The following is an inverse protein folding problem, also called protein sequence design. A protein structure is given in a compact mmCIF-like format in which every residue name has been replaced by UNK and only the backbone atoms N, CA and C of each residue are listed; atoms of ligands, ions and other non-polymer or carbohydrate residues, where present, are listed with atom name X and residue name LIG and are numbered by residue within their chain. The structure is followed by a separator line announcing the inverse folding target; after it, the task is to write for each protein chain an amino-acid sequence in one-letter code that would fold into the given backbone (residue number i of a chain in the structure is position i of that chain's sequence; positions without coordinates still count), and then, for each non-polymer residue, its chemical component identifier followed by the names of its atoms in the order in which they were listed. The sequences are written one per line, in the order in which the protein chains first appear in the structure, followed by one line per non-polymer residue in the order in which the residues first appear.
data_IF_234215653525
#
_entry.id   IF_234215653525
#
_cell.length_a   1.000
_cell.length_b   1.000
_cell.length_c   1.000
_cell.angle_alpha   90.00
_cell.angle_beta   90.00
_cell.angle_gamma   90.00
#
_symmetry.space_group_name_H-M   'P 1'
#
loop_
_entity.id
_entity.type
_entity.pdbx_description
1 polymer ?
#
# COMPACT_ATOMS: atom_id res chain seq x y z
N UNK A 1 29.17 -0.80 -20.48
CA UNK A 1 27.93 -0.33 -20.84
C UNK A 1 28.74 1.27 -19.78
N UNK A 2 28.31 2.43 -20.23
CA UNK A 2 28.57 3.49 -19.68
C UNK A 2 27.59 3.78 -18.34
N UNK A 3 28.19 4.45 -17.36
CA UNK A 3 27.70 4.70 -16.04
C UNK A 3 26.52 5.24 -16.24
N UNK A 4 26.20 6.32 -17.01
CA UNK A 4 24.61 7.05 -17.42
C UNK A 4 24.07 6.04 -18.29
N UNK A 5 24.11 5.27 -18.74
CA UNK A 5 23.42 4.22 -19.85
C UNK A 5 22.61 3.23 -18.63
N UNK A 6 23.81 2.87 -17.40
CA UNK A 6 23.45 1.69 -16.02
C UNK A 6 22.18 2.58 -15.31
N UNK A 7 22.93 3.86 -14.54
CA UNK A 7 21.76 4.56 -14.12
C UNK A 7 20.69 4.83 -14.94
N UNK A 8 20.30 5.18 -16.33
CA UNK A 8 19.13 5.42 -16.90
C UNK A 8 18.19 3.96 -16.37
N UNK A 9 18.65 2.65 -16.64
CA UNK A 9 18.14 1.77 -16.54
C UNK A 9 17.54 1.57 -15.93
N UNK A 10 18.52 1.84 -14.52
CA UNK A 10 17.79 1.42 -13.21
C UNK A 10 16.35 2.07 -12.68
N UNK A 11 17.32 3.63 -13.32
CA UNK A 11 15.39 4.81 -12.87
C UNK A 11 14.44 3.82 -13.07
N UNK A 12 14.50 3.53 -14.74
CA UNK A 12 13.06 3.38 -15.77
C UNK A 12 12.46 2.15 -14.87
N UNK A 13 13.43 1.06 -14.01
CA UNK A 13 12.67 0.00 -13.76
C UNK A 13 11.99 0.38 -12.47
N UNK A 14 13.12 1.31 -12.00
CA UNK A 14 12.31 1.55 -10.27
C UNK A 14 11.01 2.81 -9.96
N UNK A 15 10.62 3.66 -11.41
CA UNK A 15 9.92 4.51 -11.50
C UNK A 15 8.79 4.13 -12.38
N UNK A 16 9.23 3.37 -13.60
CA UNK A 16 8.43 2.88 -14.89
C UNK A 16 8.70 4.03 -15.82
N UNK A 17 9.51 5.00 -15.89
CA UNK A 17 9.94 5.68 -16.65
C UNK A 17 10.32 5.50 -17.76
N UNK A 18 9.86 6.31 -19.08
CA UNK A 18 10.29 5.50 -20.16
C UNK A 18 12.42 5.74 -20.32
N UNK A 19 13.13 5.47 -21.13
CA UNK A 19 14.21 5.41 -21.22
C UNK A 19 14.66 7.27 -21.53
N UNK A 20 14.18 8.09 -21.99
CA UNK A 20 14.81 9.07 -22.68
C UNK A 20 14.02 9.88 -21.35
N UNK A 21 12.73 9.62 -21.05
CA UNK A 21 12.62 10.86 -19.40
C UNK A 21 13.36 10.23 -18.28
N UNK A 22 13.70 9.00 -18.22
CA UNK A 22 14.66 8.56 -17.03
C UNK A 22 16.04 9.41 -17.28
N UNK A 23 16.24 9.61 -18.54
CA UNK A 23 17.82 10.04 -19.21
C UNK A 23 17.39 11.71 -18.66
N UNK A 24 16.46 12.09 -19.22
CA UNK A 24 16.81 13.48 -18.81
C UNK A 24 16.48 14.50 -17.46
N UNK A 25 15.50 13.25 -16.58
CA UNK A 25 15.78 13.69 -15.39
C UNK A 25 16.99 13.22 -14.72
N UNK A 26 17.91 12.62 -15.01
CA UNK A 26 19.37 12.41 -14.42
C UNK A 26 20.30 13.68 -14.83
N UNK A 27 20.22 13.72 -15.92
CA UNK A 27 20.90 15.01 -16.59
C UNK A 27 20.43 16.48 -15.77
N UNK A 28 19.19 16.43 -15.19
CA UNK A 28 18.79 17.60 -14.80
C UNK A 28 18.89 17.36 -13.14
N UNK A 29 19.26 16.37 -12.55
CA UNK A 29 19.33 16.37 -11.17
C UNK A 29 21.06 16.59 -10.81
N UNK A 30 21.19 17.59 -9.69
CA UNK A 30 22.77 17.75 -9.09
C UNK A 30 23.55 16.40 -9.15
N UNK A 31 24.83 16.36 -9.70
CA UNK A 31 25.62 15.24 -9.85
C UNK A 31 25.58 14.23 -8.52
N UNK A 32 25.56 14.93 -7.37
CA UNK A 32 25.98 14.17 -6.22
C UNK A 32 24.68 13.72 -5.61
N UNK A 33 23.37 14.19 -6.01
CA UNK A 33 22.13 13.46 -5.61
C UNK A 33 21.87 12.03 -6.73
N UNK A 34 21.53 10.97 -5.57
CA UNK A 34 20.67 9.53 -5.91
C UNK A 34 19.92 9.53 -7.07
N UNK A 35 19.99 8.61 -8.06
CA UNK A 35 19.19 8.62 -9.36
C UNK A 35 17.80 9.11 -8.98
N UNK A 36 17.06 8.92 -7.53
CA UNK A 36 15.79 9.11 -7.32
C UNK A 36 16.51 9.90 -6.15
N UNK A 37 16.13 10.90 -6.03
CA UNK A 37 16.27 12.31 -5.11
C UNK A 37 15.44 11.41 -4.17
N UNK A 38 15.53 12.02 -2.98
CA UNK A 38 14.80 11.64 -1.49
C UNK A 38 13.86 12.85 -1.39
N UNK A 39 12.66 12.97 -1.12
CA UNK A 39 11.89 13.85 -0.66
C UNK A 39 12.31 15.21 0.26
N UNK A 40 11.90 16.39 0.46
CA UNK A 40 11.63 17.08 1.53
C UNK A 40 10.89 16.82 2.50
N UNK A 41 10.56 16.97 3.58
CA UNK A 41 9.80 16.45 5.20
C UNK A 41 8.42 16.97 4.33
N UNK A 42 8.58 18.26 3.67
CA UNK A 42 6.75 19.12 3.41
C UNK A 42 6.00 17.70 2.27
N UNK A 43 7.32 17.64 1.50
CA UNK A 43 6.80 17.10 0.10
C UNK A 43 6.99 15.50 0.06
N UNK A 44 7.37 15.02 1.44
CA UNK A 44 7.63 13.59 1.75
C UNK A 44 6.08 13.25 2.61
N UNK A 45 5.56 14.49 2.90
CA UNK A 45 4.19 14.50 4.05
C UNK A 45 2.80 14.44 3.07
N UNK A 46 3.22 15.21 1.84
CA UNK A 46 2.00 15.74 0.78
C UNK A 46 1.93 14.22 -0.32
N UNK A 47 3.35 13.51 -0.45
CA UNK A 47 3.36 12.38 -1.13
C UNK A 47 2.87 11.02 0.03
N UNK A 48 2.50 10.99 1.07
CA UNK A 48 2.04 10.21 2.32
C UNK A 48 0.49 10.18 2.23
N UNK A 49 0.24 11.36 2.52
CA UNK A 49 -1.32 11.94 2.23
C UNK A 49 -1.86 11.16 1.23
N UNK A 50 -1.40 11.65 -0.50
CA UNK A 50 -2.07 11.54 -1.21
C UNK A 50 -2.00 10.14 -1.53
N UNK A 51 -1.00 9.19 -1.21
CA UNK A 51 -0.68 7.77 -1.43
C UNK A 51 -1.73 7.10 0.05
N UNK A 52 -2.11 7.40 1.30
CA UNK A 52 -2.81 7.26 2.16
C UNK A 52 -4.45 7.19 1.78
N UNK A 53 -4.91 8.16 0.49
CA UNK A 53 -6.26 8.45 0.42
C UNK A 53 -6.19 7.78 -0.85
N UNK A 54 -5.44 7.28 -1.53
CA UNK A 54 -5.51 5.65 -2.72
C UNK A 54 -5.82 4.35 -2.24
N UNK A 55 -5.47 4.54 -0.78
CA UNK A 55 -6.22 2.79 -0.62
C UNK A 55 -7.33 2.95 0.06
N UNK A 56 -8.24 3.90 -0.61
CA UNK A 56 -9.71 4.31 -0.55
C UNK A 56 -10.11 3.83 -1.98
N UNK A 57 -9.40 3.81 -2.71
CA UNK A 57 -9.72 3.30 -4.06
C UNK A 57 -10.76 2.21 -4.21
N UNK A 58 -12.11 2.01 -4.70
CA UNK A 58 -12.31 0.80 -4.81
C UNK A 58 -11.50 0.18 -5.60
N UNK A 59 -10.93 -1.38 -4.31
CA UNK A 59 -9.60 -2.07 -4.77
C UNK A 59 -9.95 -2.54 -6.65
N UNK A 60 -8.74 -1.83 -6.82
CA UNK A 60 -8.18 -2.36 -8.21
C UNK A 60 -8.57 -3.44 -9.41
N UNK A 61 -9.64 -3.23 -9.75
CA UNK A 61 -11.21 -3.61 -10.24
C UNK A 61 -10.85 -4.86 -11.40
N UNK A 62 -9.45 -4.39 -12.00
CA UNK A 62 -8.90 -5.45 -12.85
C UNK A 62 -7.35 -5.78 -12.78
N UNK A 63 -7.55 -7.52 -12.56
CA UNK A 63 -5.96 -7.87 -12.68
C UNK A 63 -4.87 -7.12 -13.53
N UNK A 64 -4.54 -6.49 -14.21
CA UNK A 64 -3.93 -5.36 -14.90
C UNK A 64 -3.66 -4.11 -14.81
N UNK A 65 -4.84 -3.05 -13.74
CA UNK A 65 -4.60 -2.20 -13.44
C UNK A 65 -2.89 -1.78 -12.62
N UNK A 66 -2.42 -0.73 -12.79
CA UNK A 66 -1.24 -0.46 -11.72
C UNK A 66 -1.73 -0.55 -10.23
N UNK A 67 -0.77 -0.39 -9.51
CA UNK A 67 -1.18 -0.58 -8.15
C UNK A 67 -1.39 1.22 -7.53
N UNK A 68 -2.29 1.37 -7.11
CA UNK A 68 -2.67 2.93 -6.54
C UNK A 68 -3.31 3.55 -7.86
N UNK A 69 -3.70 2.52 -9.20
CA UNK A 69 -3.62 3.38 -10.59
C UNK A 69 -2.59 3.89 -10.81
N UNK A 70 -1.49 4.01 -10.50
CA UNK A 70 -0.08 4.47 -10.73
C UNK A 70 0.81 4.14 -11.79
N UNK A 71 0.96 4.47 -12.84
CA UNK A 71 1.54 3.74 -14.23
C UNK A 71 2.56 3.83 -14.25
N UNK A 72 3.33 5.22 -13.32
CA UNK A 72 4.96 5.80 -13.70
C UNK A 72 4.96 6.45 -12.57
N UNK A 73 5.93 7.05 -12.22
CA UNK A 73 6.30 8.26 -11.24
C UNK A 73 7.20 9.10 -12.18
N UNK A 74 7.99 9.63 -11.65
CA UNK A 74 9.19 11.23 -12.47
C UNK A 74 9.32 11.82 -10.96
N UNK A 75 10.30 11.19 -10.50
CA UNK A 75 10.62 11.73 -8.78
C UNK A 75 11.60 13.20 -9.02
N UNK A 76 11.00 14.14 -8.38
CA UNK A 76 11.98 15.35 -8.07
C UNK A 76 12.39 15.61 -6.89
N UNK A 77 12.67 16.47 -6.48
CA UNK A 77 13.49 16.91 -5.33
C UNK A 77 12.53 17.82 -4.86
N UNK A 78 11.62 18.89 -5.19
CA UNK A 78 10.31 19.91 -4.90
C UNK A 78 8.98 18.87 -5.34
N UNK A 79 9.18 17.83 -5.93
CA UNK A 79 7.77 17.68 -6.74
C UNK A 79 7.63 16.31 -7.44
N UNK A 80 6.59 15.57 -7.75
CA UNK A 80 6.82 14.13 -8.19
C UNK A 80 5.77 14.05 -9.44
N UNK A 81 6.09 13.74 -10.32
CA UNK A 81 4.94 13.49 -11.63
C UNK A 81 4.34 12.40 -11.61
N UNK A 82 3.34 12.24 -11.31
CA UNK A 82 2.37 11.12 -11.16
C UNK A 82 1.68 10.60 -12.70
N UNK A 83 1.80 9.70 -13.36
CA UNK A 83 1.10 9.04 -14.36
C UNK A 83 0.23 8.21 -13.61
N UNK A 84 -1.37 8.65 -13.58
CA UNK A 84 -2.28 7.50 -13.33
C UNK A 84 -2.79 6.90 -14.94
N UNK A 85 -3.31 5.87 -14.47
CA UNK A 85 -3.84 4.76 -15.65
C UNK A 85 -5.54 5.31 -15.66
N UNK A 86 -5.60 5.27 -17.57
CA UNK A 86 -6.77 6.33 -17.48
C UNK A 86 -8.41 6.08 -16.91
N UNK A 87 -8.40 4.56 -16.68
CA UNK A 87 -9.75 4.47 -16.49
C UNK A 87 -10.07 5.21 -14.69
N UNK A 88 -9.01 5.44 -14.09
CA UNK A 88 -8.74 5.84 -12.64
C UNK A 88 -8.56 6.95 -12.15
N UNK A 89 -8.46 8.30 -13.62
CA UNK A 89 -8.01 9.50 -12.97
C UNK A 89 -9.13 10.15 -12.11
N UNK A 90 -10.50 9.60 -12.14
CA UNK A 90 -11.78 10.10 -11.64
C UNK A 90 -11.97 9.71 -10.22
N UNK A 91 -11.35 8.48 -10.26
CA UNK A 91 -11.31 8.16 -8.90
C UNK A 91 -10.60 8.56 -7.81
N UNK A 92 -9.15 8.66 -8.73
CA UNK A 92 -8.14 9.24 -8.02
C UNK A 92 -8.21 10.73 -6.88
N UNK A 93 -8.94 11.70 -7.99
CA UNK A 93 -8.75 12.59 -7.81
C UNK A 93 -10.38 13.04 -7.11
N UNK A 94 -11.08 12.31 -7.06
CA UNK A 94 -11.90 12.25 -5.68
C UNK A 94 -11.55 12.22 -4.42
N UNK A 95 -10.38 10.73 -4.21
CA UNK A 95 -10.53 10.24 -3.24
C UNK A 95 -9.50 11.08 -2.86
N UNK A 96 -8.69 12.23 -3.43
CA UNK A 96 -8.10 13.03 -2.91
C UNK A 96 -8.35 14.92 -2.80
N UNK A 97 -9.37 15.09 -3.47
CA UNK A 97 -9.30 16.48 -3.32
C UNK A 97 -10.81 16.51 -2.48
N UNK A 98 -10.49 17.62 -1.37
CA UNK A 98 -11.67 17.50 -0.28
C UNK A 98 -12.78 18.02 -0.59
N UNK A 99 -14.02 17.26 0.12
CA UNK A 99 -15.30 17.51 -0.48
C UNK A 99 -16.12 17.50 0.83
N UNK A 100 -16.62 18.46 1.35
CA UNK A 100 -17.51 18.57 2.76
C UNK A 100 -18.91 17.99 2.33
N UNK A 101 -19.46 17.04 2.41
CA UNK A 101 -20.56 16.75 2.23
C UNK A 101 -21.37 17.00 3.30
N UNK A 102 -22.38 17.36 3.28
CA UNK A 102 -23.81 17.61 4.62
C UNK A 102 -24.03 16.46 5.46
N UNK A 103 -23.67 16.45 7.06
CA UNK A 103 -23.88 16.03 7.87
C UNK A 103 -23.16 14.34 7.74
N UNK A 104 -21.70 14.69 6.79
CA UNK A 104 -20.26 13.60 6.72
C UNK A 104 -18.79 14.50 7.25
N UNK A 105 -17.99 13.61 7.47
CA UNK A 105 -16.70 14.10 7.89
C UNK A 105 -15.91 14.38 6.36
N UNK A 106 -15.31 15.03 6.82
CA UNK A 106 -14.57 15.95 5.32
C UNK A 106 -13.75 14.89 4.83
N UNK A 107 -14.02 14.58 3.44
CA UNK A 107 -13.67 13.68 2.58
C UNK A 107 -12.17 14.37 1.79
N UNK A 108 -11.47 13.35 1.55
CA UNK A 108 -10.09 13.89 0.87
C UNK A 108 -9.03 14.21 1.63
N UNK A 109 -8.07 14.84 1.15
CA UNK A 109 -7.34 15.65 2.04
C UNK A 109 -7.05 17.48 1.90
N UNK A 110 -7.41 17.55 3.26
CA UNK A 110 -7.79 18.98 3.66
C UNK A 110 -6.55 19.94 3.07
N UNK A 111 -7.07 20.92 2.41
CA UNK A 111 -5.98 21.92 1.92
C UNK A 111 -5.44 21.45 0.82
N UNK A 112 -5.78 20.72 0.16
CA UNK A 112 -5.19 20.51 -1.08
C UNK A 112 -5.99 21.14 -2.25
N UNK A 113 -5.09 21.99 -2.97
CA UNK A 113 -5.72 22.48 -4.55
C UNK A 113 -5.32 22.35 -5.54
N UNK A 114 -6.34 22.03 -6.56
CA UNK A 114 -5.96 22.02 -7.97
C UNK A 114 -5.97 22.73 -8.45
N UNK A 115 -4.73 23.34 -9.45
CA UNK A 115 -4.61 23.93 -10.57
C UNK A 115 -4.07 23.42 -11.80
N UNK A 116 -4.51 23.96 -13.17
CA UNK A 116 -4.09 23.43 -13.94
C UNK A 116 -2.38 24.50 -14.67
N UNK A 117 -1.40 23.87 -14.86
CA UNK A 117 -0.23 24.65 -15.05
C UNK A 117 0.56 23.62 -16.18
N UNK A 118 1.20 24.71 -17.20
CA UNK A 118 1.96 23.65 -18.49
C UNK A 118 1.79 22.54 -18.66
N UNK A 119 0.41 21.97 -18.99
CA UNK A 119 0.25 20.24 -19.61
C UNK A 119 -0.05 19.59 -18.51
N UNK A 120 -0.14 20.10 -16.74
CA UNK A 120 0.08 19.12 -16.09
C UNK A 120 -1.29 20.05 -14.85
N UNK A 121 -2.17 18.93 -14.31
CA UNK A 121 -3.00 19.52 -13.08
C UNK A 121 -2.01 19.30 -12.05
N UNK A 122 -2.04 20.25 -11.35
CA UNK A 122 -1.09 20.54 -10.21
C UNK A 122 -1.65 20.53 -8.61
N UNK A 123 -1.45 19.41 -8.15
CA UNK A 123 -1.85 19.68 -6.70
C UNK A 123 -0.96 19.97 -5.64
N UNK A 124 -1.03 20.94 -4.67
CA UNK A 124 -0.50 21.48 -3.97
C UNK A 124 -1.46 21.91 -2.22
N UNK A 125 -0.56 21.53 -1.49
CA UNK A 125 -1.25 21.82 -0.27
C UNK A 125 -0.79 22.94 0.19
N UNK A 126 -1.92 24.15 0.91
CA UNK A 126 -1.25 25.28 1.28
C UNK A 126 -0.63 25.74 2.18
N UNK A 127 -0.33 24.84 3.33
CA UNK A 127 0.71 24.77 4.49
C UNK A 127 1.87 23.93 4.00
N UNK A 128 1.57 23.26 3.29
CA UNK A 128 3.01 21.95 3.27
C UNK A 128 3.89 22.31 1.99
N UNK A 129 4.96 22.48 2.16
CA UNK A 129 6.24 22.53 0.82
C UNK A 129 5.93 21.37 -0.29
N UNK A 130 5.87 21.03 -1.14
CA UNK A 130 5.60 20.29 -2.65
C UNK A 130 4.80 20.34 -3.34
N UNK A 131 4.98 19.21 -4.59
CA UNK A 131 3.55 19.35 -5.87
C UNK A 131 3.63 17.87 -5.57
N UNK A 132 2.43 17.94 -6.29
CA UNK A 132 2.04 16.29 -6.96
C UNK A 132 1.76 17.26 -8.52
N UNK A 133 1.89 16.34 -9.29
CA UNK A 133 1.69 16.92 -10.83
C UNK A 133 1.67 15.55 -11.71
N UNK A 134 0.05 15.75 -12.26
CA UNK A 134 -0.56 14.72 -12.83
C UNK A 134 -0.59 15.36 -14.61
N UNK A 135 0.09 14.49 -15.26
CA UNK A 135 -0.17 14.92 -16.72
C UNK A 135 -1.44 14.64 -17.16
N UNK A 136 -2.02 16.16 -17.64
CA UNK A 136 -3.43 16.20 -17.79
C UNK A 136 -3.58 17.09 -18.82
N UNK A 137 -4.32 17.61 -19.79
CA UNK A 137 -4.18 18.47 -20.27
C UNK A 137 -5.71 19.28 -19.72
N UNK A 138 -5.74 20.55 -20.40
CA UNK A 138 -6.45 21.74 -19.92
C UNK A 138 -8.30 21.47 -19.95
N UNK A 139 -8.34 20.37 -21.49
CA UNK A 139 -9.75 20.47 -21.70
C UNK A 139 -9.84 19.11 -20.63
N UNK A 140 -9.08 17.97 -20.71
CA UNK A 140 -9.29 16.97 -19.96
C UNK A 140 -9.08 17.00 -18.51
N UNK A 141 -8.87 18.34 -17.94
CA UNK A 141 -9.17 18.51 -16.73
C UNK A 141 -10.50 19.36 -16.47
N UNK A 142 -10.56 20.14 -16.83
CA UNK A 142 -12.16 20.77 -17.68
C UNK A 142 -13.01 20.21 -17.24
N UNK A 143 -13.26 18.82 -18.33
CA UNK A 143 -14.11 17.58 -18.35
C UNK A 143 -14.18 16.98 -17.13
N UNK A 144 -12.87 16.71 -16.52
CA UNK A 144 -13.25 15.65 -15.10
C UNK A 144 -13.49 16.64 -13.88
N UNK A 145 -13.23 17.89 -14.09
CA UNK A 145 -13.80 19.16 -12.92
C UNK A 145 -15.28 18.90 -12.90
N UNK A 146 -16.14 19.12 -14.33
CA UNK A 146 -17.38 18.89 -14.40
C UNK A 146 -18.17 17.49 -14.22
N UNK A 147 -17.56 17.03 -14.73
CA UNK A 147 -18.18 15.32 -14.01
C UNK A 147 -18.03 14.82 -12.75
N UNK A 148 -17.19 15.90 -12.06
CA UNK A 148 -16.90 15.45 -10.82
C UNK A 148 -17.64 16.44 -10.06
N UNK A 149 -17.67 17.80 -9.92
CA UNK A 149 -18.95 18.78 -9.50
C UNK A 149 -20.62 18.36 -9.79
N UNK A 150 -20.83 17.59 -11.09
CA UNK A 150 -22.30 17.27 -11.56
C UNK A 150 -22.30 15.78 -10.46
N UNK A 151 -21.53 15.57 -9.71
CA UNK A 151 -21.68 13.79 -9.25
C UNK A 151 -21.98 14.03 -7.76
N UNK A 152 -22.00 15.46 -7.43
CA UNK A 152 -21.87 15.64 -6.11
C UNK A 152 -23.51 15.55 -5.39
N UNK A 153 -23.63 14.95 -3.72
CA UNK A 153 -24.59 15.66 -3.27
C UNK A 153 -25.30 16.62 -3.05
N UNK A 154 -26.10 17.30 -3.44
CA UNK A 154 -26.70 18.99 -2.93
C UNK A 154 -26.38 19.01 -1.38
N UNK A 155 -25.73 20.56 -1.91
CA UNK A 155 -24.90 20.91 -0.41
C UNK A 155 -23.46 21.00 -0.57
N UNK A 156 -22.79 19.62 -0.70
CA UNK A 156 -21.46 19.54 -0.83
C UNK A 156 -20.74 20.98 -1.01
N UNK A 157 -19.65 20.92 -0.58
CA UNK A 157 -18.88 22.05 -0.30
C UNK A 157 -17.95 21.20 -0.97
N UNK A 158 -17.31 22.18 -2.60
CA UNK A 158 -15.70 21.53 -3.23
C UNK A 158 -14.91 22.28 -2.80
N UNK A 159 -13.64 22.93 -2.09
CA UNK A 159 -13.30 23.70 -1.52
C UNK A 159 -12.02 23.69 -2.41
N UNK A 160 -11.65 22.98 -3.20
CA UNK A 160 -10.74 22.61 -4.45
C UNK A 160 -11.24 23.59 -5.55
N UNK A 161 -12.49 23.84 -5.69
CA UNK A 161 -13.26 24.19 -6.74
C UNK A 161 -13.96 25.60 -6.45
N UNK A 162 -14.00 25.78 -5.37
CA UNK A 162 -15.34 27.41 -4.82
C UNK A 162 -13.88 28.39 -4.33
N UNK A 163 -12.89 27.78 -3.92
CA UNK A 163 -11.95 28.89 -2.94
C UNK A 163 -10.77 27.92 -3.38
N UNK A 164 -10.07 27.97 -4.26
CA UNK A 164 -8.56 27.15 -4.94
C UNK A 164 -7.29 28.36 -4.03
N UNK A 165 -8.07 29.27 -3.12
CA UNK A 165 -6.52 29.94 -2.76
C UNK A 165 -6.22 30.17 -1.27
N UNK A 166 -7.79 29.41 -0.24
CA UNK A 166 -7.82 29.82 0.90
C UNK A 166 -8.12 28.58 1.69
N UNK A 167 -8.18 28.28 2.94
CA UNK A 167 -7.86 27.23 3.37
C UNK A 167 -9.56 27.37 4.36
N UNK A 168 -10.96 26.27 4.23
CA UNK A 168 -11.80 26.97 5.13
C UNK A 168 -11.26 26.15 6.66
N UNK A 169 -12.45 27.20 7.51
CA UNK A 169 -12.66 26.55 8.83
C UNK A 169 -12.56 25.14 9.34
N UNK A 170 -13.49 24.65 8.83
CA UNK A 170 -13.94 22.77 8.44
C UNK A 170 -12.40 22.07 8.02
N UNK A 171 -11.63 22.85 7.09
CA UNK A 171 -10.82 22.00 7.00
C UNK A 171 -9.48 22.23 7.74
N UNK A 172 -9.25 22.98 8.56
CA UNK A 172 -8.21 23.80 9.18
C UNK A 172 -8.83 22.62 10.81
N UNK A 173 -9.91 22.88 11.39
CA UNK A 173 -10.86 21.78 12.56
C UNK A 173 -9.94 20.38 11.99
N UNK A 174 -10.36 20.03 10.94
CA UNK A 174 -9.99 18.32 10.27
C UNK A 174 -8.25 18.19 10.55
N UNK A 175 -7.42 19.39 10.37
CA UNK A 175 -6.33 19.46 10.43
C UNK A 175 -5.83 19.59 11.79
N UNK A 176 -6.32 20.59 12.67
CA UNK A 176 -5.98 20.26 13.82
C UNK A 176 -6.41 18.97 15.08
N UNK A 177 -7.87 18.04 14.23
CA UNK A 177 -7.88 17.30 15.32
C UNK A 177 -6.74 15.64 14.79
N UNK A 178 -6.50 15.97 13.29
CA UNK A 178 -5.61 15.40 12.50
C UNK A 178 -4.18 15.21 13.33
N UNK A 179 -3.99 16.37 13.45
CA UNK A 179 -2.50 17.04 14.16
C UNK A 179 -2.11 16.91 15.81
N UNK A 180 -3.47 16.74 16.52
CA UNK A 180 -3.72 16.67 17.94
C UNK A 180 -3.90 15.28 18.15
N UNK A 181 -4.53 14.30 17.37
CA UNK A 181 -4.37 12.77 17.12
C UNK A 181 -3.13 12.47 16.86
N UNK A 182 -2.15 13.04 16.09
CA UNK A 182 -0.99 12.10 15.48
C UNK A 182 0.04 13.17 15.62
N UNK A 183 0.76 14.09 16.28
CA UNK A 183 1.97 15.07 16.58
C UNK A 183 3.50 14.02 16.96
N UNK A 184 4.22 13.80 15.74
CA UNK A 184 5.51 13.08 16.45
C UNK A 184 6.70 13.44 15.47
N UNK A 185 7.56 12.62 16.15
CA UNK A 185 9.33 12.45 15.40
C UNK A 185 8.65 10.80 13.65
N UNK A 186 7.52 10.13 14.72
CA UNK A 186 7.22 8.85 14.04
C UNK A 186 6.75 9.27 12.86
N UNK A 187 5.48 10.16 13.25
CA UNK A 187 4.38 10.38 11.66
C UNK A 187 5.20 10.84 10.96
N UNK A 188 6.28 11.75 10.90
CA UNK A 188 7.06 12.56 10.02
C UNK A 188 8.03 11.33 9.26
N UNK A 189 8.34 9.91 10.08
CA UNK A 189 9.06 9.16 9.97
C UNK A 189 8.20 7.83 8.26
N UNK A 190 7.30 7.90 9.16
CA UNK A 190 5.87 7.33 8.34
C UNK A 190 6.31 7.49 7.06
N UNK A 191 6.00 9.22 7.08
CA UNK A 191 5.48 9.75 6.19
C UNK A 191 7.01 9.63 4.81
N UNK A 192 8.19 9.48 5.14
CA UNK A 192 9.50 9.55 4.74
C UNK A 192 9.26 8.08 3.88
N UNK A 193 8.77 7.41 4.85
CA UNK A 193 8.46 5.34 4.49
C UNK A 193 7.65 5.92 3.04
N UNK A 194 6.77 5.91 3.80
CA UNK A 194 5.48 5.95 2.44
C UNK A 194 6.06 6.67 1.18
N UNK A 195 6.64 8.04 1.14
CA UNK A 195 7.17 8.89 0.03
C UNK A 195 8.07 7.90 -0.90
N UNK A 196 9.08 7.65 -0.31
CA UNK A 196 10.35 6.21 -0.45
C UNK A 196 9.62 5.43 -1.52
N UNK A 197 8.88 4.97 -0.52
CA UNK A 197 7.91 3.56 -1.79
C UNK A 197 7.43 4.43 -2.84
N UNK A 198 6.41 5.37 -2.75
CA UNK A 198 6.03 5.63 -4.12
C UNK A 198 6.90 6.59 -4.97
N UNK A 199 7.87 6.51 -4.60
CA UNK A 199 9.37 7.16 -5.26
C UNK A 199 9.77 5.78 -6.11
N UNK A 200 9.46 4.66 -5.74
CA UNK A 200 10.23 3.21 -6.19
C UNK A 200 9.12 1.97 -6.42
N UNK A 201 7.59 2.77 -6.92
CA UNK A 201 7.09 1.47 -6.76
C UNK A 201 6.96 0.87 -7.90
N UNK A 202 7.35 1.09 -8.89
CA UNK A 202 7.64 0.42 -9.53
C UNK A 202 8.63 -0.96 -9.90
N UNK A 203 10.00 -0.69 -8.47
CA UNK A 203 10.37 -1.72 -8.31
C UNK A 203 9.70 -3.22 -7.68
N UNK A 204 8.72 -2.71 -7.04
CA UNK A 204 7.34 -3.51 -6.29
C UNK A 204 6.60 -4.02 -7.42
N UNK A 205 6.59 -3.88 -8.67
CA UNK A 205 5.73 -4.18 -9.16
C UNK A 205 6.14 -5.43 -10.35
N UNK A 206 7.30 -5.33 -10.17
CA UNK A 206 8.30 -6.50 -11.42
C UNK A 206 8.20 -6.52 -12.96
N UNK A 207 8.85 -7.04 -13.13
CA UNK A 207 8.42 -7.52 -14.63
C UNK A 207 7.67 -8.13 -15.43
N UNK A 208 6.47 -7.90 -15.64
CA UNK A 208 5.50 -9.13 -16.46
C UNK A 208 6.04 -9.87 -17.04
N UNK A 209 6.59 -11.32 -16.03
CA UNK A 209 6.59 -12.35 -17.09
C UNK A 209 5.23 -13.02 -17.91
N UNK A 210 5.79 -13.50 -18.94
CA UNK A 210 4.82 -13.81 -20.22
C UNK A 210 4.07 -14.97 -19.30
N UNK A 211 2.56 -15.08 -18.66
CA UNK A 211 1.85 -16.20 -18.71
C UNK A 211 2.26 -16.42 -17.39
N UNK A 212 2.45 -15.14 -16.47
CA UNK A 212 2.29 -14.94 -14.80
C UNK A 212 1.96 -14.01 -14.52
N UNK A 213 0.54 -13.69 -13.95
CA UNK A 213 0.04 -12.17 -13.24
C UNK A 213 0.70 -11.69 -12.12
N UNK A 214 1.40 -10.52 -12.11
CA UNK A 214 1.93 -9.68 -11.18
C UNK A 214 0.80 -9.49 -10.38
N UNK A 215 0.90 -10.33 -9.02
CA UNK A 215 0.00 -9.87 -7.99
C UNK A 215 0.16 -8.57 -7.58
N UNK A 216 -1.22 -7.80 -7.06
CA UNK A 216 -1.43 -7.05 -6.46
C UNK A 216 -2.29 -7.25 -5.23
N UNK A 217 -0.94 -6.43 -3.96
CA UNK A 217 -1.78 -6.24 -3.16
C UNK A 217 -0.75 -5.17 -2.07
N UNK A 218 -0.84 -3.39 -2.14
CA UNK A 218 -0.49 -2.91 -1.22
C UNK A 218 -1.99 -2.89 -0.52
N UNK A 219 -1.81 -4.08 0.51
CA UNK A 219 -3.39 -3.90 1.11
C UNK A 219 -3.52 -2.61 2.07
N UNK A 220 -4.72 -2.13 2.21
CA UNK A 220 -5.14 -1.39 2.97
C UNK A 220 -4.81 -2.22 4.36
N UNK A 221 -3.79 -1.59 5.58
CA UNK A 221 -3.84 -2.16 6.51
C UNK A 221 -5.14 -0.80 7.42
N UNK A 222 -6.29 -1.70 7.76
CA UNK A 222 -7.26 -0.82 8.69
C UNK A 222 -6.39 -0.75 10.08
N UNK A 223 -4.79 -1.03 10.53
CA UNK A 223 -3.98 -0.85 11.49
C UNK A 223 -4.03 0.77 11.85
N UNK A 224 -4.87 0.31 12.98
CA UNK A 224 -4.73 1.93 13.66
C UNK A 224 -3.41 2.12 14.10
N UNK A 225 -3.22 3.41 13.73
CA UNK A 225 -1.61 3.88 14.63
C UNK A 225 -1.47 3.70 15.90
N UNK A 226 -0.39 3.18 16.33
CA UNK A 226 -0.04 3.42 17.46
C UNK A 226 -0.07 4.68 18.41
N UNK A 227 -0.04 4.50 19.67
CA UNK A 227 -0.43 5.76 20.74
C UNK A 227 0.86 6.90 19.93
N UNK A 228 2.02 6.31 19.23
CA UNK A 228 3.14 7.62 18.74
C UNK A 228 2.82 7.83 17.44
N UNK A 229 1.88 7.15 16.58
CA UNK A 229 1.54 7.46 15.50
C UNK A 229 2.15 6.55 14.62
N UNK A 230 2.69 5.54 14.78
CA UNK A 230 3.76 4.57 13.58
C UNK A 230 2.80 3.71 13.18
N UNK A 231 3.33 3.57 12.07
CA UNK A 231 2.38 2.73 10.69
C UNK A 231 3.25 1.42 10.44
N UNK A 232 2.31 0.30 10.10
CA UNK A 232 2.79 -1.03 9.50
C UNK A 232 2.53 -0.98 7.68
N UNK A 233 3.26 -0.78 6.85
CA UNK A 233 2.90 -0.98 5.80
C UNK A 233 3.18 -2.16 5.31
N UNK A 234 2.54 -3.28 4.39
CA UNK A 234 2.77 -4.24 3.75
C UNK A 234 2.44 -3.64 2.44
N UNK A 235 4.09 -4.69 1.67
CA UNK A 235 4.32 -5.07 0.44
C UNK A 235 4.47 -5.96 -0.14
N UNK A 236 3.47 -6.60 -0.92
CA UNK A 236 3.42 -7.72 -1.36
C UNK A 236 4.02 -7.63 -3.53
N UNK A 237 5.30 -8.20 -3.72
CA UNK A 237 5.86 -8.23 -5.00
C UNK A 237 6.09 -9.84 -5.71
N UNK A 238 5.70 -9.53 -6.74
CA UNK A 238 5.64 -11.12 -7.66
C UNK A 238 6.91 -11.60 -8.44
N UNK A 239 7.36 -11.00 -8.40
CA UNK A 239 8.28 -11.76 -9.12
C UNK A 239 10.08 -10.94 -8.66
N UNK A 240 11.24 -10.56 -9.91
CA UNK A 240 12.47 -10.44 -8.85
C UNK A 240 12.54 -9.33 -9.19
N UNK A 241 13.42 -8.41 -8.23
CA UNK A 241 14.71 -9.02 -7.47
C UNK A 241 13.97 -9.55 -6.63
N UNK A 242 14.64 -11.12 -5.84
CA UNK A 242 14.40 -11.93 -4.52
C UNK A 242 13.81 -10.96 -3.90
N UNK A 243 13.88 -11.32 -2.33
CA UNK A 243 13.78 -10.72 -1.14
C UNK A 243 15.55 -10.11 -0.89
N UNK A 244 16.30 -10.65 -1.08
CA UNK A 244 17.72 -10.72 -0.59
C UNK A 244 18.15 -9.56 -1.56
N UNK A 245 18.34 -9.85 -2.82
CA UNK A 245 18.52 -9.06 -3.54
C UNK A 245 17.90 -7.65 -3.49
N UNK A 246 16.43 -7.60 -3.31
CA UNK A 246 15.76 -6.32 -2.45
C UNK A 246 16.36 -5.71 -1.73
N UNK A 247 16.75 -6.53 -0.51
CA UNK A 247 16.77 -5.93 0.61
C UNK A 247 18.46 -5.49 0.45
N UNK A 248 19.54 -6.10 -0.42
CA UNK A 248 20.50 -5.24 -0.94
C UNK A 248 20.46 -4.31 -1.77
N UNK A 249 19.32 -3.97 -2.39
CA UNK A 249 19.33 -2.98 -3.55
C UNK A 249 18.67 -1.61 -2.50
N UNK A 250 18.23 -2.01 -1.62
CA UNK A 250 17.33 -0.97 -0.82
C UNK A 250 18.57 -0.30 0.40
N UNK A 251 19.34 -1.52 0.75
CA UNK A 251 20.08 -1.05 1.99
C UNK A 251 21.24 -0.61 1.48
N UNK A 252 22.21 -1.06 0.54
CA UNK A 252 23.40 -0.45 0.20
C UNK A 252 23.25 0.82 0.06
N UNK A 253 24.05 1.91 1.07
CA UNK A 253 24.15 3.46 0.05
C UNK A 253 24.99 3.86 -1.36
N UNK A 254 25.53 2.38 -1.59
CA UNK A 254 25.98 2.98 -3.13
C UNK A 254 24.88 2.27 -4.19
N UNK A 255 23.62 2.10 -4.13
CA UNK A 255 22.69 1.48 -4.51
C UNK A 255 21.54 3.26 -5.17
N UNK A 256 21.58 2.81 -6.26
CA UNK A 256 21.07 3.97 -6.94
C UNK A 256 19.24 4.23 -6.80
N UNK A 257 19.09 3.28 -5.58
CA UNK A 257 17.50 3.00 -5.23
C UNK A 257 17.59 2.74 -3.67
N UNK A 258 18.51 2.77 -2.83
CA UNK A 258 19.03 3.17 -1.37
C UNK A 258 17.50 3.61 -1.09
N UNK A 259 17.43 3.50 0.26
CA UNK A 259 16.57 4.04 1.59
C UNK A 259 17.04 4.86 1.75
N UNK A 260 16.70 6.12 2.61
CA UNK A 260 17.30 7.00 3.38
C UNK A 260 17.91 6.56 4.79
N UNK A 261 19.39 7.10 4.55
CA UNK A 261 19.89 6.36 5.40
C UNK A 261 19.74 5.77 6.81
N UNK A 262 18.46 6.69 7.76
CA UNK A 262 18.06 6.18 8.63
C UNK A 262 17.22 4.81 8.58
N UNK A 263 16.52 4.69 7.46
CA UNK A 263 16.13 3.12 6.83
C UNK A 263 16.79 2.27 6.67
N UNK A 264 17.81 2.22 6.04
CA UNK A 264 19.18 1.55 5.50
C UNK A 264 19.78 0.44 6.80
N UNK A 265 19.83 1.11 7.93
CA UNK A 265 20.55 0.45 9.63
C UNK A 265 19.70 -0.34 9.97
N UNK A 266 18.30 -0.80 9.74
CA UNK A 266 17.23 -1.36 10.47
C UNK A 266 16.31 -1.83 9.50
N UNK A 267 17.23 -2.55 8.52
CA UNK A 267 16.61 -3.55 7.19
C UNK A 267 16.96 -4.77 7.71
N UNK A 268 15.95 -6.00 8.30
CA UNK A 268 16.04 -7.12 8.26
C UNK A 268 15.49 -8.32 7.28
N UNK A 269 16.21 -9.29 6.55
CA UNK A 269 16.14 -9.85 5.95
C UNK A 269 15.52 -11.24 6.55
N UNK A 270 14.46 -11.64 6.58
CA UNK A 270 14.31 -13.20 7.60
C UNK A 270 14.02 -14.33 6.75
N UNK A 271 14.82 -15.31 6.64
CA UNK A 271 14.72 -16.08 5.83
C UNK A 271 14.00 -17.48 6.01
N UNK A 272 13.08 -17.43 5.38
CA UNK A 272 12.24 -18.73 5.23
C UNK A 272 11.80 -19.45 4.29
N UNK A 273 10.23 -19.87 3.99
CA UNK A 273 10.19 -20.67 2.98
C UNK A 273 10.16 -20.04 2.20
N UNK A 274 9.03 -18.94 2.40
CA UNK A 274 8.32 -17.04 1.28
C UNK A 274 10.25 -16.34 2.19
N UNK A 275 11.03 -15.58 1.52
CA UNK A 275 11.83 -14.68 2.25
C UNK A 275 11.09 -13.39 1.66
N UNK A 276 10.69 -13.00 3.04
CA UNK A 276 10.71 -11.27 3.33
C UNK A 276 11.43 -10.32 3.83
N UNK A 277 11.48 -8.89 3.73
CA UNK A 277 12.05 -8.01 4.15
C UNK A 277 11.74 -7.51 5.53
N UNK A 278 11.91 -6.77 5.89
CA UNK A 278 11.44 -6.03 7.51
C UNK A 278 12.41 -4.78 7.62
N UNK A 279 12.04 -3.49 7.76
CA UNK A 279 12.50 -2.17 7.45
C UNK A 279 11.82 -1.89 9.01
N UNK A 280 12.52 -2.03 10.02
CA UNK A 280 12.38 -0.95 11.06
C UNK A 280 12.94 0.55 11.21
N UNK A 281 11.56 1.31 11.40
CA UNK A 281 12.25 2.56 11.69
C UNK A 281 12.40 2.85 13.38
N UNK A 282 13.01 4.25 13.37
CA UNK A 282 13.22 4.67 14.97
C UNK A 282 12.03 5.10 15.86
N UNK A 283 11.22 4.88 15.21
CA UNK A 283 9.64 5.02 16.30
C UNK A 283 8.59 4.41 15.95
N UNK A 284 9.04 3.40 15.93
CA UNK A 284 7.88 1.84 15.81
C UNK A 284 7.10 1.84 14.48
N UNK A 285 7.63 2.56 13.20
CA UNK A 285 7.22 2.44 12.25
C UNK A 285 7.62 2.02 11.35
N UNK A 286 6.99 0.10 10.85
CA UNK A 286 7.61 -0.84 9.57
C UNK A 286 7.17 -0.68 8.92
N UNK A 287 7.97 -1.32 7.63
CA UNK A 287 7.43 -1.72 6.73
C UNK A 287 7.93 -3.05 6.22
N UNK A 288 6.78 -4.14 5.61
CA UNK A 288 6.83 -5.35 5.55
C UNK A 288 7.20 -5.29 4.10
N UNK A 289 7.82 -5.94 3.16
CA UNK A 289 7.96 -6.34 2.16
C UNK A 289 8.27 -7.89 1.81
N UNK A 290 7.04 -8.00 0.97
CA UNK A 290 6.47 -9.87 1.30
C UNK A 290 6.99 -10.75 -0.34
N UNK A 291 7.78 -11.25 -0.71
CA UNK A 291 8.10 -11.87 -1.97
C UNK A 291 6.68 -12.87 -2.22
N UNK A 292 6.12 -12.55 -3.09
CA UNK A 292 5.11 -13.49 -3.52
C UNK A 292 4.97 -14.24 -4.75
N UNK A 293 5.96 -15.03 -4.79
CA UNK A 293 6.23 -15.89 -6.06
C UNK A 293 4.72 -16.83 -6.33
N UNK A 294 4.32 -16.80 -7.05
CA UNK A 294 3.10 -17.44 -7.87
C UNK A 294 3.60 -18.60 -8.34
N UNK A 295 3.14 -20.13 -7.94
CA UNK A 295 3.67 -21.35 -8.69
C UNK A 295 3.51 -21.19 -9.86
N UNK A 296 4.50 -21.83 -10.59
CA UNK A 296 5.00 -21.87 -11.94
C UNK A 296 4.12 -22.87 -12.52
N UNK A 297 3.27 -23.08 -11.99
CA UNK A 297 2.15 -24.54 -12.64
C UNK A 297 1.94 -23.77 -14.08
N UNK A 298 1.84 -24.24 -15.09
CA UNK A 298 1.26 -24.46 -16.46
C UNK A 298 -0.84 -24.31 -16.29
N UNK A 299 -0.81 -23.10 -17.38
CA UNK A 299 -2.54 -22.67 -17.24
C UNK A 299 -3.22 -24.09 -17.23
N UNK A 300 -4.32 -24.61 -16.37
CA UNK A 300 -5.22 -25.26 -16.20
C UNK A 300 -6.02 -24.37 -17.04
N UNK A 301 -7.26 -24.46 -17.89
CA UNK A 301 -8.47 -23.66 -17.89
C UNK A 301 -9.03 -22.97 -16.73
N UNK A 302 -8.78 -21.81 -16.53
CA UNK A 302 -9.00 -21.30 -14.82
C UNK A 302 -10.90 -21.32 -15.10
N UNK A 303 -11.33 -22.22 -14.42
CA UNK A 303 -12.78 -22.33 -14.15
C UNK A 303 -13.01 -20.23 -13.73
N UNK A 304 -14.33 -20.16 -14.17
CA UNK A 304 -14.62 -18.65 -13.48
C UNK A 304 -15.30 -18.57 -12.35
N UNK A 305 -15.04 -19.73 -11.50
CA UNK A 305 -15.53 -19.80 -9.71
C UNK A 305 -14.36 -19.75 -8.71
N UNK A 306 -13.09 -19.94 -9.31
CA UNK A 306 -12.00 -19.52 -8.83
C UNK A 306 -10.55 -18.58 -9.26
N UNK A 307 -10.40 -17.83 -8.25
CA UNK A 307 -9.19 -16.25 -8.54
C UNK A 307 -9.58 -15.82 -8.00
N UNK A 308 -8.49 -14.55 -8.34
CA UNK A 308 -8.39 -13.20 -7.93
C UNK A 308 -9.74 -12.26 -8.72
N UNK A 309 -10.64 -12.82 -9.53
CA UNK A 309 -11.90 -12.37 -10.42
C UNK A 309 -13.41 -12.53 -9.62
N UNK A 310 -13.29 -13.11 -8.63
CA UNK A 310 -14.51 -12.73 -7.91
C UNK A 310 -14.91 -11.81 -7.84
N UNK A 311 -15.51 -11.07 -8.38
CA UNK A 311 -15.98 -9.06 -8.01
C UNK A 311 -16.34 -9.11 -6.84
N UNK A 312 -15.03 -7.80 -5.87
CA UNK A 312 -15.68 -8.33 -4.26
C UNK A 312 -17.19 -7.90 -4.23
N UNK A 313 -18.00 -8.85 -3.78
CA UNK A 313 -19.20 -8.75 -3.09
C UNK A 313 -19.02 -7.61 -1.47
N UNK A 314 -19.39 -6.55 -2.29
CA UNK A 314 -19.89 -5.60 -0.92
C UNK A 314 -20.67 -6.25 -0.29
N UNK A 315 -20.08 -7.36 0.66
CA UNK A 315 -21.24 -8.32 1.61
C UNK A 315 -21.15 -7.14 2.83
N UNK A 316 -21.92 -6.55 3.13
CA UNK A 316 -22.19 -5.92 4.43
C UNK A 316 -22.98 -7.10 5.25
N UNK A 317 -22.62 -8.01 5.07
CA UNK A 317 -22.89 -9.27 6.34
C UNK A 317 -21.34 -9.98 6.59
N UNK A 318 -21.37 -9.56 7.99
CA UNK A 318 -20.55 -10.44 8.63
C UNK A 318 -20.50 -11.69 8.67
N UNK A 319 -19.71 -12.78 8.14
CA UNK A 319 -19.56 -14.32 8.29
C UNK A 319 -19.92 -14.86 9.43
N UNK A 320 -21.27 -15.59 9.53
CA UNK A 320 -21.34 -16.59 10.59
C UNK A 320 -19.93 -16.37 11.13
N UNK A 321 -19.62 -16.48 12.57
CA UNK A 321 -18.55 -16.77 13.72
C UNK A 321 -17.89 -18.24 13.07
N UNK A 322 -18.88 -19.47 13.06
CA UNK A 322 -18.17 -20.73 12.76
C UNK A 322 -17.62 -20.91 11.44
N UNK A 323 -18.66 -20.09 10.14
CA UNK A 323 -18.09 -20.61 9.05
C UNK A 323 -16.75 -19.86 8.81
N UNK A 324 -16.35 -18.59 9.38
CA UNK A 324 -15.07 -17.93 9.36
C UNK A 324 -13.92 -18.47 10.42
N UNK A 325 -13.93 -19.58 11.08
CA UNK A 325 -13.48 -20.62 11.65
C UNK A 325 -12.90 -21.63 10.84
N UNK A 326 -13.97 -22.04 10.60
CA UNK A 326 -14.05 -23.46 9.47
C UNK A 326 -13.26 -23.42 8.32
N UNK A 327 -13.20 -22.36 8.06
CA UNK A 327 -12.48 -21.67 6.76
C UNK A 327 -10.88 -21.90 7.13
N UNK A 328 -10.28 -21.19 8.08
CA UNK A 328 -9.26 -21.11 9.19
C UNK A 328 -8.85 -22.60 9.57
N UNK A 329 -10.00 -23.42 9.65
CA UNK A 329 -8.99 -24.60 9.98
C UNK A 329 -8.94 -25.83 8.92
N UNK A 330 -10.38 -25.58 7.84
CA UNK A 330 -9.62 -26.34 6.32
C UNK A 330 -8.78 -25.88 5.93
N UNK A 331 -7.75 -24.19 6.09
CA UNK A 331 -6.76 -23.65 5.28
C UNK A 331 -5.43 -24.59 6.29
N UNK A 332 -5.28 -24.62 7.77
CA UNK A 332 -4.12 -24.55 8.57
C UNK A 332 -3.97 -26.13 8.38
N UNK A 333 -5.28 -27.53 8.62
CA UNK A 333 -5.32 -28.66 8.33
C UNK A 333 -5.77 -29.39 7.17
N UNK A 334 -6.11 -28.90 6.58
CA UNK A 334 -6.25 -29.07 5.32
C UNK A 334 -5.22 -29.73 3.92
N UNK A 335 -5.24 -29.94 2.84
CA UNK A 335 -4.64 -30.75 1.73
C UNK A 335 -3.55 -30.01 1.90
N UNK A 336 -2.82 -28.86 2.05
CA UNK A 336 -1.72 -28.50 2.66
C UNK A 336 -1.51 -27.47 4.13
N UNK A 337 -0.94 -28.70 5.11
CA UNK A 337 -1.44 -28.55 6.71
C UNK A 337 -0.46 -27.86 6.80
N UNK A 338 -0.34 -26.75 7.36
CA UNK A 338 0.66 -26.12 8.13
C UNK A 338 0.94 -26.65 9.74
N UNK A 339 -0.51 -27.38 10.41
CA UNK A 339 -0.44 -27.85 11.91
C UNK A 339 -1.31 -29.29 11.72
N UNK A 340 -0.70 -29.66 12.49
CA UNK A 340 -1.60 -31.25 12.66
C UNK A 340 -2.80 -31.01 13.38
N UNK A 341 -4.07 -31.08 13.09
CA UNK A 341 -5.05 -31.13 13.36
C UNK A 341 -5.17 -31.79 14.60
N UNK A 342 -4.77 -32.42 15.35
CA UNK A 342 -4.42 -33.00 16.72
C UNK A 342 -3.53 -31.78 17.89
N UNK A 343 -3.02 -31.09 17.22
CA UNK A 343 -2.62 -30.06 17.75
C UNK A 343 -2.52 -29.08 18.13
N UNK A 344 -4.28 -28.68 17.09
CA UNK A 344 -4.09 -27.27 17.09
C UNK A 344 -5.80 -27.16 17.88
N UNK A 345 -5.59 -26.40 19.05
CA UNK A 345 -6.05 -26.15 20.23
C UNK A 345 -7.63 -25.03 19.97
N UNK A 346 -8.48 -24.80 19.79
CA UNK A 346 -9.48 -23.88 19.72
C UNK A 346 -10.25 -23.16 20.77
N UNK A 347 -10.64 -21.95 20.92
CA UNK A 347 -10.94 -21.60 22.22
C UNK A 347 -11.84 -20.24 21.99
N UNK A 348 -13.19 -19.82 22.56
CA UNK A 348 -14.13 -18.87 21.64
C UNK A 348 -13.68 -17.07 22.56
N UNK A 349 -13.85 -16.50 22.16
CA UNK A 349 -13.39 -14.77 22.01
C UNK A 349 -14.66 -14.10 23.21
N UNK A 350 -14.34 -13.68 24.09
CA UNK A 350 -15.87 -12.59 24.97
C UNK A 350 -16.46 -11.88 24.63
N UNK A 351 -15.17 -11.19 23.21
CA UNK A 351 -15.40 -9.95 22.33
C UNK A 351 -16.08 -10.36 20.92
N UNK A 352 -15.91 -11.50 20.93
CA UNK A 352 -16.07 -12.11 19.50
C UNK A 352 -14.97 -12.65 18.83
N UNK A 353 -14.89 -13.75 18.13
CA UNK A 353 -14.09 -14.15 17.63
C UNK A 353 -13.08 -15.48 18.17
N UNK A 354 -12.25 -15.52 17.89
CA UNK A 354 -11.60 -17.06 18.43
C UNK A 354 -10.23 -17.35 18.40
N UNK A 355 -9.34 -17.81 19.36
CA UNK A 355 -8.46 -18.20 20.19
C UNK A 355 -7.92 -19.31 19.39
N UNK A 356 -6.80 -19.09 18.52
CA UNK A 356 -6.58 -20.67 17.81
C UNK A 356 -4.60 -21.10 19.13
N UNK A 357 -4.24 -22.11 19.27
CA UNK A 357 -3.12 -22.71 20.01
C UNK A 357 -2.69 -23.29 19.21
N UNK A 358 -1.18 -23.80 18.94
CA UNK A 358 -0.82 -24.85 18.39
C UNK A 358 0.64 -24.83 18.39
N UNK A 359 1.80 -25.56 18.82
CA UNK A 359 3.23 -24.93 18.50
C UNK A 359 3.30 -25.28 17.47
N UNK A 360 4.80 -24.40 17.14
CA UNK A 360 5.25 -23.75 15.77
C UNK A 360 4.44 -22.99 14.74
N UNK A 361 3.00 -22.75 15.50
CA UNK A 361 2.25 -21.63 14.99
C UNK A 361 2.74 -19.82 15.03
N UNK A 362 3.86 -19.87 14.60
CA UNK A 362 4.43 -18.36 14.97
C UNK A 362 4.67 -17.90 13.20
N UNK A 363 4.85 -16.72 13.22
CA UNK A 363 5.23 -15.82 11.37
C UNK A 363 5.32 -16.75 10.13
N UNK A 364 4.30 -16.55 9.54
CA UNK A 364 4.21 -17.22 8.29
C UNK A 364 3.06 -17.97 8.10
N UNK A 365 1.89 -17.90 8.98
CA UNK A 365 0.73 -18.37 9.63
C UNK A 365 -0.38 -17.34 8.01
N UNK A 366 -0.04 -16.23 8.16
CA UNK A 366 -0.84 -15.41 7.13
C UNK A 366 -0.77 -15.41 6.11
N UNK A 367 0.28 -15.70 5.74
CA UNK A 367 1.11 -16.14 4.19
C UNK A 367 0.58 -17.22 3.94
N UNK A 368 0.55 -18.54 4.81
CA UNK A 368 -0.16 -19.43 4.48
C UNK A 368 -1.75 -19.84 4.24
N UNK A 369 -2.10 -18.79 5.11
CA UNK A 369 -3.90 -18.51 4.62
C UNK A 369 -4.04 -18.32 3.68
N UNK A 370 -3.21 -16.93 3.40
CA UNK A 370 -3.01 -16.63 1.71
C UNK A 370 -2.55 -17.29 0.74
N UNK A 371 -1.93 -18.02 0.50
CA UNK A 371 -1.36 -19.43 0.28
C UNK A 371 -2.01 -20.37 -0.21
N UNK A 372 -3.01 -20.92 0.69
CA UNK A 372 -4.21 -21.92 0.76
C UNK A 372 -5.20 -20.80 -0.01
N UNK A 373 -5.46 -19.75 0.09
CA UNK A 373 -6.81 -19.19 -0.06
C UNK A 373 -6.47 -19.01 -1.85
N UNK A 374 -5.24 -18.45 -2.28
CA UNK A 374 -4.66 -18.47 -3.72
C UNK A 374 -4.71 -20.15 -4.77
N UNK A 375 -4.68 -20.98 -3.76
CA UNK A 375 -4.62 -22.83 -3.87
C UNK A 375 -6.17 -22.88 -4.45
N UNK A 376 -6.13 -24.28 -5.24
CA UNK A 376 -7.25 -24.55 -5.04
C UNK A 376 -7.62 -25.54 -4.08
N UNK A 377 -7.12 -26.11 -2.83
CA UNK A 377 -7.20 -26.59 -2.00
C UNK A 377 -8.06 -26.01 -0.72
N UNK A 378 -7.96 -24.71 -0.53
CA UNK A 378 -9.64 -24.32 -0.09
C UNK A 378 -10.41 -23.30 -0.78
N UNK A 379 -11.12 -24.41 -1.72
CA UNK A 379 -12.18 -23.52 -2.64
C UNK A 379 -12.89 -21.74 -1.75
N UNK A 380 -13.07 -22.26 -0.85
CA UNK A 380 -14.02 -21.41 0.00
C UNK A 380 -13.59 -20.27 0.62
N UNK A 381 -11.71 -20.34 0.89
CA UNK A 381 -11.38 -19.33 1.49
C UNK A 381 -10.43 -18.23 0.31
N UNK A 382 -10.83 -17.32 0.73
CA UNK A 382 -10.52 -16.02 -0.47
C UNK A 382 -9.29 -15.16 -0.06
N UNK A 383 -8.33 -14.90 -0.83
CA UNK A 383 -7.44 -13.69 -0.80
C UNK A 383 -7.87 -12.33 -0.04
N UNK A 384 -9.49 -11.80 -0.52
CA UNK A 384 -10.02 -10.49 -0.15
C UNK A 384 -10.84 -10.59 1.06
N UNK A 385 -10.55 -12.66 1.74
CA UNK A 385 -11.36 -12.38 2.71
C UNK A 385 -10.67 -12.15 4.01
N UNK A 386 -8.89 -12.12 3.98
CA UNK A 386 -7.96 -12.21 4.80
C UNK A 386 -7.65 -10.87 5.15
N UNK A 387 -7.77 -10.40 6.00
CA UNK A 387 -7.24 -9.17 6.69
C UNK A 387 -6.09 -9.47 7.84
N UNK A 388 -5.23 -8.49 7.65
CA UNK A 388 -3.88 -8.40 8.44
C UNK A 388 -4.14 -7.63 9.55
N UNK A 389 -4.43 -7.95 10.81
CA UNK A 389 -4.67 -7.66 11.99
C UNK A 389 -3.65 -7.58 13.10
N UNK A 390 -2.63 -6.45 13.02
CA UNK A 390 -1.50 -6.65 13.79
C UNK A 390 -1.43 -6.22 15.69
N UNK A 391 -1.45 -7.60 16.44
CA UNK A 391 -1.48 -6.90 17.85
C UNK A 391 -0.29 -5.79 18.30
N UNK A 392 -0.42 -4.79 18.33
CA UNK A 392 0.47 -3.47 18.36
C UNK A 392 1.80 -3.82 19.52
N UNK A 393 1.25 -5.10 20.58
CA UNK A 393 2.42 -5.26 21.54
C UNK A 393 3.06 -6.82 20.83
N UNK A 394 2.73 -7.06 19.70
CA UNK A 394 3.78 -8.13 19.19
C UNK A 394 4.25 -9.57 20.19
N UNK A 395 2.91 -9.94 20.69
CA UNK A 395 2.58 -11.09 21.37
C UNK A 395 1.79 -11.96 20.69
N UNK A 396 1.00 -11.52 19.79
CA UNK A 396 0.22 -12.12 19.23
C UNK A 396 -0.47 -12.08 18.08
N UNK A 397 -0.54 -12.84 16.84
CA UNK A 397 -1.00 -13.05 15.29
C UNK A 397 -1.91 -12.45 15.37
N UNK A 398 -2.68 -11.82 15.08
CA UNK A 398 -4.34 -11.44 14.37
C UNK A 398 -4.71 -11.41 12.54
N UNK A 399 -5.46 -12.64 12.85
CA UNK A 399 -6.01 -12.20 11.25
C UNK A 399 -7.25 -12.00 11.33
N UNK A 400 -8.12 -10.91 10.36
CA UNK A 400 -9.42 -11.25 11.18
C UNK A 400 -10.17 -11.87 9.27
N UNK A 401 -10.79 -13.02 9.07
CA UNK A 401 -11.35 -13.83 8.03
C UNK A 401 -12.62 -13.32 8.45
N UNK A 402 -13.31 -12.93 6.94
CA UNK A 402 -14.74 -12.58 6.92
C UNK A 402 -14.85 -11.75 7.74
N UNK A 403 -14.34 -10.69 8.54
CA UNK A 403 -14.95 -9.51 9.77
C UNK A 403 -15.21 -10.25 10.52
N UNK A 404 -14.52 -11.62 10.63
CA UNK A 404 -14.23 -12.34 12.53
C UNK A 404 -12.54 -12.31 12.82
N UNK A 405 -12.80 -11.80 14.12
CA UNK A 405 -11.41 -11.87 14.87
C UNK A 405 -10.42 -13.07 14.82
N UNK A 406 -9.36 -13.85 14.70
CA UNK A 406 -9.06 -15.15 14.75
C UNK A 406 -7.55 -15.11 15.39
N UNK A 407 -7.11 -14.92 16.49
CA UNK A 407 -6.02 -14.57 17.48
C UNK A 407 -5.06 -16.25 17.62
N UNK A 408 -3.79 -16.05 16.62
CA UNK A 408 -2.97 -17.04 17.32
C UNK A 408 -2.17 -17.16 17.95
N UNK A 409 -1.79 -18.19 19.19
CA UNK A 409 -1.42 -18.41 20.21
C UNK A 409 -0.24 -19.32 19.85
N UNK A 410 0.91 -19.41 20.25
CA UNK A 410 2.25 -19.96 20.18
C UNK A 410 2.48 -20.30 21.84
N UNK A 411 2.07 -21.39 22.38
CA UNK A 411 2.36 -21.93 23.98
C UNK A 411 3.73 -21.96 23.98
N UNK A 412 4.49 -22.40 23.12
CA UNK A 412 5.85 -22.60 23.53
C UNK A 412 6.83 -20.91 24.16
N UNK A 413 6.05 -19.70 23.69
CA UNK A 413 6.65 -18.61 24.24
C UNK A 413 6.34 -18.59 25.38
N UNK A 414 5.89 -18.72 25.65
CA UNK A 414 5.44 -18.74 27.48
C UNK A 414 6.23 -19.17 28.93
N UNK A 415 7.21 -19.81 28.75
CA UNK A 415 8.17 -20.53 29.33
C UNK A 415 9.71 -19.66 29.24
N UNK A 416 10.01 -18.14 29.43
CA UNK A 416 11.27 -17.77 29.49
C UNK A 416 11.11 -17.01 30.88
#
# INVERSE_FOLDING_TARGET
MSRTTALTKLRTTATGEGRQTAAKALRALPPHLPPIPEASDGQARLESLFLANLNRLPVVSHPTDPPFAIRRCTPGVTDIVIEIARPHLSAVLNETLPRAVPDQDLDGIPGIRAHHHRGHLVLEHLRLAGRIRIPLTSTQWHRTRSWMLTGLPAGTVAPWATRPHEMLPLEEEELLFQAESEPGPGAAESARMSSALLRRLRLLHGAPIPRCWPFYNVWPNPVPRNSSGARLLNLEWGSRPTALELAELLTDARSPIALPAPLRTRTHVHAGDTPWVRLHAEHDSQLLLRHNPLPSQSPRPWSSEHGPQRPPWRMTARADELSALDLVMEALTGAHPLVDRSDLRVARRREGGWDLFAPQLHFGLLEHLRQVAHSPACPHLWPADIEDMLSPYGEFSIVRVRGVDIVFHDPTQGQG
#
